data_IF_214690977371
#
_entry.id   IF_214690977371
#
_cell.length_a   1.000
_cell.length_b   1.000
_cell.length_c   1.000
_cell.angle_alpha   90.00
_cell.angle_beta   90.00
_cell.angle_gamma   90.00
#
_symmetry.space_group_name_H-M   'P 1'
#
loop_
_entity.id
_entity.type
_entity.pdbx_description
1 polymer ?
#
# COMPACT_ATOMS: atom_id res chain seq x y z
N UNK A 1 29.88 39.34 9.88
CA UNK A 1 29.63 38.14 8.35
C UNK A 1 30.32 36.72 8.56
N UNK A 2 29.50 35.61 8.75
CA UNK A 2 30.09 34.47 9.01
C UNK A 2 28.63 33.81 9.33
N UNK A 3 27.90 33.53 8.12
CA UNK A 3 26.47 33.10 8.33
C UNK A 3 27.10 31.48 8.69
N UNK A 4 26.48 30.84 9.50
CA UNK A 4 26.34 29.50 9.29
C UNK A 4 25.02 29.33 9.13
N UNK A 5 25.00 28.65 7.84
CA UNK A 5 24.08 27.66 7.25
C UNK A 5 24.43 26.13 7.90
N UNK A 6 23.54 25.95 9.13
CA UNK A 6 23.76 24.70 9.07
C UNK A 6 22.53 23.68 8.43
N UNK A 7 23.22 22.67 7.44
CA UNK A 7 22.43 22.38 6.66
C UNK A 7 21.61 21.18 7.62
N UNK A 8 20.72 21.32 8.34
CA UNK A 8 20.09 19.87 8.91
C UNK A 8 20.44 18.55 8.23
N UNK A 9 20.65 17.58 8.44
CA UNK A 9 20.43 16.09 8.29
C UNK A 9 19.00 15.71 7.86
N UNK A 10 18.77 16.66 6.42
CA UNK A 10 17.53 15.21 5.83
C UNK A 10 18.29 14.32 5.56
N UNK A 11 18.10 13.20 6.22
CA UNK A 11 17.91 11.76 5.65
C UNK A 11 17.71 11.19 4.62
N UNK A 12 18.08 10.56 3.28
CA UNK A 12 17.82 10.50 2.34
C UNK A 12 16.49 10.06 2.01
N UNK A 13 15.52 10.48 1.39
CA UNK A 13 13.93 9.25 1.24
C UNK A 13 14.44 8.30 0.91
N UNK A 14 14.28 7.61 1.67
CA UNK A 14 14.00 5.90 1.24
C UNK A 14 12.55 5.71 1.10
N UNK A 15 12.27 5.47 -0.37
CA UNK A 15 10.85 4.60 -0.79
C UNK A 15 10.61 3.71 0.27
N UNK A 16 9.97 4.03 1.31
CA UNK A 16 9.57 2.72 2.24
C UNK A 16 8.06 1.88 0.87
N UNK A 17 8.38 0.93 1.43
CA UNK A 17 7.08 -0.24 0.91
C UNK A 17 6.78 -1.49 2.71
N UNK A 18 5.65 -1.52 2.33
CA UNK A 18 5.09 -2.48 3.26
C UNK A 18 4.78 -3.84 2.37
N UNK A 19 6.11 -4.62 2.23
CA UNK A 19 5.58 -6.06 1.50
C UNK A 19 6.91 -7.05 1.55
N UNK A 20 6.20 -8.68 1.35
CA UNK A 20 7.15 -9.47 1.69
C UNK A 20 7.05 -10.64 0.52
N UNK A 21 7.75 -11.24 -0.07
CA UNK A 21 7.42 -12.68 -0.58
C UNK A 21 7.96 -13.53 0.67
N UNK A 22 6.80 -15.00 -0.23
CA UNK A 22 7.46 -16.20 0.49
C UNK A 22 7.46 -17.48 -0.45
N UNK A 23 8.30 -18.22 -0.14
CA UNK A 23 8.72 -19.79 -0.88
C UNK A 23 7.53 -20.55 -0.75
N UNK A 24 6.82 -21.23 -1.58
CA UNK A 24 5.56 -21.99 -1.41
C UNK A 24 6.57 -23.15 -1.65
N UNK A 25 5.74 -24.35 -0.34
CA UNK A 25 6.47 -25.45 -0.18
C UNK A 25 6.79 -26.43 -1.56
N UNK A 26 6.09 -25.90 -2.60
CA UNK A 26 5.78 -26.67 -4.12
C UNK A 26 5.33 -25.38 -5.07
N UNK A 27 6.13 -25.24 -5.86
CA UNK A 27 5.79 -24.31 -7.04
C UNK A 27 4.17 -24.67 -7.75
N UNK A 28 4.09 -25.81 -7.46
CA UNK A 28 2.43 -26.25 -8.47
C UNK A 28 1.44 -26.15 -7.26
N UNK A 29 1.92 -25.72 -5.83
CA UNK A 29 1.18 -25.59 -5.10
C UNK A 29 0.57 -23.84 -5.30
N UNK A 30 0.82 -23.12 -6.51
CA UNK A 30 0.40 -21.94 -6.43
C UNK A 30 0.02 -21.49 -7.93
N UNK A 31 -1.26 -21.12 -8.14
CA UNK A 31 -1.44 -20.86 -9.82
C UNK A 31 -2.01 -18.81 -9.61
N UNK A 32 -1.25 -18.47 -10.66
CA UNK A 32 -0.80 -17.00 -11.31
C UNK A 32 -2.27 -16.49 -11.11
N UNK A 33 -3.30 -17.19 -11.01
CA UNK A 33 -4.61 -16.46 -11.78
C UNK A 33 -5.35 -16.00 -10.44
N UNK A 34 -5.52 -14.32 -10.91
CA UNK A 34 -6.32 -14.04 -9.75
C UNK A 34 -7.77 -14.17 -10.02
N UNK A 35 -8.32 -14.11 -8.76
CA UNK A 35 -9.78 -15.07 -8.77
C UNK A 35 -10.55 -13.77 -9.00
N UNK A 36 -11.08 -13.79 -10.46
CA UNK A 36 -12.03 -12.88 -10.66
C UNK A 36 -11.26 -11.89 -11.45
N UNK A 37 -9.89 -11.87 -11.60
CA UNK A 37 -9.25 -11.06 -12.60
C UNK A 37 -8.41 -11.70 -13.61
N UNK A 38 -8.12 -12.72 -13.75
CA UNK A 38 -6.91 -13.41 -14.38
C UNK A 38 -5.81 -13.66 -14.36
N UNK A 39 -4.75 -13.65 -15.15
CA UNK A 39 -3.21 -13.29 -15.20
C UNK A 39 -2.76 -11.75 -15.35
N UNK A 40 -1.94 -11.69 -14.47
CA UNK A 40 -1.22 -9.97 -14.91
C UNK A 40 -0.74 -10.12 -16.39
N UNK A 41 -0.63 -8.87 -17.47
CA UNK A 41 -0.14 -8.70 -18.13
C UNK A 41 1.19 -7.89 -18.26
N UNK A 42 1.33 -7.24 -17.39
CA UNK A 42 2.60 -6.17 -17.23
C UNK A 42 2.57 -5.69 -15.39
N UNK A 43 3.36 -4.37 -16.08
CA UNK A 43 3.31 -3.63 -14.95
C UNK A 43 2.90 -1.48 -15.44
N UNK A 44 2.41 -0.93 -15.07
CA UNK A 44 2.23 0.74 -15.33
C UNK A 44 2.02 1.23 -14.06
N UNK A 45 2.41 2.46 -14.48
CA UNK A 45 2.23 3.58 -13.48
C UNK A 45 1.30 3.75 -12.60
N UNK A 46 0.96 4.62 -12.40
CA UNK A 46 -0.52 5.32 -11.84
C UNK A 46 -0.77 6.23 -12.49
N UNK A 47 -2.09 6.73 -12.86
CA UNK A 47 -2.56 7.87 -13.63
C UNK A 47 -3.72 8.35 -12.81
N UNK A 48 -3.82 9.43 -12.39
CA UNK A 48 -5.12 10.10 -11.68
C UNK A 48 -5.88 9.88 -12.49
N UNK A 49 -7.54 9.85 -11.84
CA UNK A 49 -8.46 9.41 -12.75
C UNK A 49 -8.42 7.85 -13.57
N UNK A 50 -7.20 7.33 -13.33
CA UNK A 50 -7.34 5.69 -13.82
C UNK A 50 -8.19 4.81 -13.10
N UNK A 51 -9.37 3.86 -13.62
CA UNK A 51 -10.09 3.03 -13.26
C UNK A 51 -9.06 1.62 -12.60
N UNK A 52 -9.33 1.31 -11.83
CA UNK A 52 -8.95 0.56 -11.40
C UNK A 52 -9.47 -0.56 -10.62
N UNK A 53 -9.11 -2.08 -10.92
CA UNK A 53 -9.48 -3.02 -9.70
C UNK A 53 -8.81 -3.99 -9.09
N UNK A 54 -9.22 -4.65 -7.94
CA UNK A 54 -8.56 -5.62 -6.91
C UNK A 54 -9.46 -6.60 -6.69
N UNK A 55 -8.47 -7.50 -6.12
CA UNK A 55 -9.64 -8.67 -5.77
C UNK A 55 -8.56 -9.12 -4.52
N UNK A 56 -9.53 -9.18 -3.24
CA UNK A 56 -8.98 -9.03 -1.93
C UNK A 56 -9.93 -10.36 -1.19
N UNK A 57 -9.41 -10.84 -0.01
CA UNK A 57 -9.93 -12.27 0.95
C UNK A 57 -11.25 -11.75 1.01
N UNK A 58 -11.38 -10.15 1.45
CA UNK A 58 -12.27 -9.86 2.36
C UNK A 58 -13.63 -9.39 1.53
N UNK A 59 -13.14 -8.72 0.59
CA UNK A 59 -14.16 -8.15 0.11
C UNK A 59 -14.39 -8.49 -1.57
N UNK A 60 -13.71 -9.45 -2.07
CA UNK A 60 -13.28 -10.17 -3.80
C UNK A 60 -13.14 -8.54 -4.24
N UNK A 61 -13.80 -8.98 -5.58
CA UNK A 61 -13.70 -7.95 -6.39
C UNK A 61 -14.12 -6.67 -6.23
N UNK A 62 -13.27 -5.66 -6.04
CA UNK A 62 -13.95 -4.43 -5.95
C UNK A 62 -13.22 -3.28 -7.29
N UNK A 63 -13.98 -2.07 -7.90
CA UNK A 63 -13.29 -1.47 -8.79
C UNK A 63 -13.39 0.20 -7.85
N UNK A 64 -12.70 0.90 -8.45
CA UNK A 64 -12.68 2.45 -8.57
C UNK A 64 -11.78 3.25 -8.98
N UNK A 65 -11.18 4.33 -8.26
CA UNK A 65 -10.59 5.04 -9.50
C UNK A 65 -9.45 5.44 -8.70
N UNK A 66 -8.46 6.15 -9.24
CA UNK A 66 -6.87 6.64 -8.67
C UNK A 66 -7.45 8.46 -8.34
N UNK A 67 -7.21 8.67 -7.06
CA UNK A 67 -7.50 9.86 -6.27
C UNK A 67 -6.51 11.13 -6.36
N UNK A 68 -5.14 10.32 -5.75
CA UNK A 68 -4.18 11.18 -5.36
C UNK A 68 -3.01 9.90 -5.74
N UNK A 69 -1.72 10.63 -6.67
CA UNK A 69 -0.29 9.89 -6.82
C UNK A 69 0.80 10.88 -6.32
N UNK A 70 1.97 10.25 -6.05
CA UNK A 70 2.66 10.35 -4.87
C UNK A 70 2.68 10.93 -4.27
N UNK A 71 1.96 10.27 -3.20
CA UNK A 71 1.58 10.83 -1.86
C UNK A 71 2.55 10.39 -0.74
N UNK A 72 3.25 11.40 0.11
CA UNK A 72 3.59 11.10 1.25
C UNK A 72 2.40 10.96 2.19
N UNK A 73 2.82 9.48 2.98
CA UNK A 73 1.64 9.32 4.12
C UNK A 73 2.44 9.04 5.57
N UNK A 74 1.52 9.49 6.45
CA UNK A 74 1.60 8.81 7.84
C UNK A 74 0.61 7.56 8.15
N UNK A 75 0.49 6.52 8.27
CA UNK A 75 -0.02 5.11 8.22
C UNK A 75 0.19 4.46 10.00
N UNK A 76 -1.32 4.10 10.43
CA UNK A 76 -1.07 3.39 11.85
C UNK A 76 -0.97 1.94 11.42
N UNK A 77 -0.25 1.42 11.84
CA UNK A 77 0.22 -0.21 12.07
C UNK A 77 -0.14 -1.23 12.89
N UNK A 78 -0.95 -0.33 14.55
CA UNK A 78 -1.22 -1.04 15.12
C UNK A 78 -0.13 -0.84 16.21
N UNK A 79 -0.88 -0.81 17.64
CA UNK A 79 -0.09 -0.69 18.83
C UNK A 79 0.92 0.50 19.02
N UNK A 80 -0.07 2.01 18.66
CA UNK A 80 0.43 3.15 18.68
C UNK A 80 1.67 3.32 17.49
N UNK A 81 1.98 2.61 16.60
CA UNK A 81 3.03 2.44 15.67
C UNK A 81 2.64 2.85 14.78
N UNK A 82 3.68 4.37 14.05
CA UNK A 82 3.51 4.96 13.22
C UNK A 82 4.53 4.42 11.47
N UNK A 83 4.04 4.57 10.37
CA UNK A 83 4.86 4.41 9.20
C UNK A 83 4.82 5.67 8.58
N UNK A 84 5.80 6.24 7.52
CA UNK A 84 5.82 7.09 6.99
C UNK A 84 6.80 6.61 5.85
N UNK A 85 5.72 6.57 4.20
CA UNK A 85 5.89 6.21 3.33
C UNK A 85 5.77 7.28 2.24
N UNK A 86 6.56 7.27 1.50
CA UNK A 86 6.26 8.39 0.04
C UNK A 86 6.01 7.27 -1.10
N UNK A 87 5.87 8.48 -2.23
CA UNK A 87 5.50 7.96 -3.30
C UNK A 87 4.24 6.91 -3.46
N UNK A 88 3.64 6.97 -2.19
CA UNK A 88 2.11 6.27 -2.37
C UNK A 88 1.22 6.83 -3.47
N UNK A 89 -0.19 5.63 -3.70
CA UNK A 89 -1.22 5.75 -4.54
C UNK A 89 -2.44 5.77 -3.57
N UNK A 90 -3.21 6.40 -3.42
CA UNK A 90 -4.92 6.92 -3.22
C UNK A 90 -5.61 7.04 -4.16
N UNK A 91 -6.90 5.58 -3.62
CA UNK A 91 -8.01 5.60 -4.17
C UNK A 91 -9.21 6.02 -3.79
N UNK A 92 -10.10 5.72 -4.54
CA UNK A 92 -11.71 5.87 -3.68
C UNK A 92 -11.72 4.79 -2.83
N UNK A 93 -12.54 4.31 -1.51
CA UNK A 93 -12.70 3.40 -1.03
C UNK A 93 -12.67 2.08 -1.41
N UNK A 94 -12.37 1.11 -1.88
CA UNK A 94 -12.53 -0.23 -2.26
C UNK A 94 -11.92 -1.14 -1.51
N UNK A 95 -11.81 -1.33 -0.15
CA UNK A 95 -11.19 -2.24 0.49
C UNK A 95 -11.67 -2.58 2.00
N UNK A 96 -11.74 -3.31 2.19
CA UNK A 96 -11.79 -3.45 4.26
C UNK A 96 -10.51 -4.26 4.78
N UNK A 97 -10.33 -3.95 5.86
CA UNK A 97 -9.49 -5.04 7.19
C UNK A 97 -9.35 -6.37 5.82
N UNK A 98 -8.12 -6.67 5.87
CA UNK A 98 -8.21 -8.26 5.33
C UNK A 98 -7.87 -8.42 3.94
N UNK A 99 -8.22 -7.32 3.27
CA UNK A 99 -7.78 -7.10 1.74
C UNK A 99 -6.38 -6.76 1.52
N UNK A 100 -5.55 -6.34 2.79
CA UNK A 100 -4.04 -6.12 2.85
C UNK A 100 -3.42 -7.15 1.66
N UNK A 101 -2.86 -6.73 0.46
CA UNK A 101 -1.63 -7.32 -0.43
C UNK A 101 -2.35 -7.59 -1.82
N UNK A 102 -3.40 -7.45 -1.56
CA UNK A 102 -4.43 -7.16 -3.07
C UNK A 102 -3.64 -6.19 -3.96
N UNK A 103 -3.25 -7.00 -5.24
CA UNK A 103 -2.69 -6.34 -6.54
C UNK A 103 -3.71 -5.17 -6.93
N UNK A 104 -3.33 -4.21 -7.36
CA UNK A 104 -4.17 -3.07 -8.12
C UNK A 104 -4.46 -3.33 -9.54
N UNK A 105 -5.12 -3.75 -10.34
CA UNK A 105 -5.12 -3.68 -11.73
C UNK A 105 -5.33 -2.72 -12.26
N UNK A 106 -5.08 -2.14 -13.75
CA UNK A 106 -5.83 -1.48 -14.81
C UNK A 106 -7.27 -2.48 -15.49
N UNK A 107 -7.66 -2.08 -16.56
CA UNK A 107 -8.86 -2.79 -17.21
C UNK A 107 -8.04 -3.96 -18.02
N UNK A 108 -7.15 -3.48 -18.41
CA UNK A 108 -5.78 -4.28 -19.25
C UNK A 108 -5.15 -5.38 -18.21
N UNK A 109 -5.17 -5.45 -17.32
CA UNK A 109 -4.56 -6.54 -16.29
C UNK A 109 -2.81 -6.29 -15.94
N UNK A 110 -2.64 -4.95 -16.20
CA UNK A 110 -1.32 -4.25 -16.13
C UNK A 110 -1.10 -3.99 -14.51
N UNK A 111 -0.38 -4.61 -13.54
CA UNK A 111 -0.28 -3.97 -12.20
C UNK A 111 0.16 -2.82 -11.59
N UNK A 112 -0.42 -2.05 -10.74
CA UNK A 112 -0.21 -0.73 -10.35
C UNK A 112 0.27 -0.18 -9.03
N UNK A 113 -0.46 -1.12 -8.29
CA UNK A 113 0.10 -1.08 -6.84
C UNK A 113 -0.22 -2.19 -6.34
N UNK A 114 -0.21 -2.24 -4.56
CA UNK A 114 0.18 -3.02 -3.89
C UNK A 114 -0.48 -3.03 -2.37
N UNK A 115 -2.03 -3.00 -2.35
CA UNK A 115 -2.86 -2.54 -0.85
C UNK A 115 -2.10 -3.16 0.13
N UNK A 116 -2.51 -1.78 0.91
CA UNK A 116 -1.29 -2.17 2.78
C UNK A 116 -2.02 -1.78 3.39
N UNK A 117 -2.86 -0.35 3.55
CA UNK A 117 -3.42 1.07 4.09
C UNK A 117 -4.87 1.19 3.50
N UNK A 118 -5.79 1.66 4.33
CA UNK A 118 -7.14 2.54 3.97
C UNK A 118 -7.73 3.32 5.07
N UNK A 119 -8.95 3.49 5.22
CA UNK A 119 -9.57 4.69 6.09
C UNK A 119 -11.19 4.00 5.64
N UNK A 120 -12.53 4.88 6.09
CA UNK A 120 -13.61 4.63 5.75
C UNK A 120 -13.39 5.31 4.67
N UNK A 121 -12.73 6.17 4.36
CA UNK A 121 -13.32 6.79 2.98
C UNK A 121 -11.77 6.75 1.42
N UNK A 122 -10.74 6.26 2.09
CA UNK A 122 -9.67 5.78 1.15
C UNK A 122 -9.02 4.68 1.05
N UNK A 123 -8.48 4.11 -0.06
CA UNK A 123 -7.56 3.01 -0.18
C UNK A 123 -6.39 3.09 -0.57
N UNK A 124 -5.10 2.87 0.08
CA UNK A 124 -3.88 3.07 0.02
C UNK A 124 -2.62 2.00 -0.98
N UNK A 125 -2.08 1.96 -1.77
CA UNK A 125 -1.69 1.10 -2.20
C UNK A 125 0.55 1.41 -2.28
N UNK A 126 1.74 0.97 -2.20
CA UNK A 126 2.57 0.72 -2.56
C UNK A 126 2.88 0.62 -3.69
N UNK A 127 3.30 1.43 -4.73
CA UNK A 127 3.70 1.45 -6.10
C UNK A 127 4.42 0.31 -6.56
N UNK A 128 3.49 -0.52 -7.94
CA UNK A 128 4.08 -1.96 -7.88
C UNK A 128 5.41 -1.94 -7.94
N UNK A 129 6.12 -1.01 -8.62
CA UNK A 129 7.86 -0.99 -9.49
C UNK A 129 8.42 -0.95 -8.22
N UNK A 130 7.97 -0.19 -7.10
CA UNK A 130 9.22 0.02 -5.88
C UNK A 130 8.52 -1.36 -5.12
N UNK A 131 7.40 -2.07 -5.74
CA UNK A 131 7.96 -3.43 -4.53
C UNK A 131 8.55 -4.36 -5.05
N UNK A 132 8.62 -4.02 -6.28
CA UNK A 132 9.07 -5.10 -6.98
C UNK A 132 10.52 -5.15 -7.32
N UNK A 133 11.36 -4.11 -7.28
CA UNK A 133 12.70 -3.52 -6.74
C UNK A 133 12.97 -3.73 -5.56
N UNK A 134 12.11 -3.60 -4.60
CA UNK A 134 12.32 -3.65 -3.31
C UNK A 134 12.57 -5.14 -2.99
N UNK A 135 12.10 -6.01 -2.85
CA UNK A 135 11.91 -7.83 -3.42
C UNK A 135 12.34 -8.51 -4.02
N UNK A 136 13.48 -7.64 -5.34
CA UNK A 136 14.07 -8.24 -6.43
C UNK A 136 13.34 -9.06 -6.91
N UNK A 137 12.19 -8.87 -7.32
CA UNK A 137 11.08 -9.99 -8.16
C UNK A 137 10.47 -9.46 -9.58
N UNK A 138 9.81 -10.06 -10.18
CA UNK A 138 8.77 -9.80 -11.22
C UNK A 138 7.32 -10.49 -10.92
N UNK A 139 6.47 -9.62 -12.11
CA UNK A 139 5.18 -10.52 -12.25
C UNK A 139 5.54 -11.30 -13.64
N UNK A 140 5.97 -10.89 -14.46
CA UNK A 140 5.65 -12.11 -15.61
C UNK A 140 7.05 -12.69 -15.66
N UNK A 141 6.74 -13.77 -16.71
CA UNK A 141 8.01 -14.95 -16.60
C UNK A 141 9.05 -13.98 -17.74
N UNK A 142 8.69 -13.23 -18.52
CA UNK A 142 9.24 -12.82 -19.06
C UNK A 142 9.79 -11.60 -19.10
N UNK A 143 11.43 -11.67 -19.22
CA UNK A 143 12.50 -10.91 -18.75
C UNK A 143 12.07 -8.88 -19.51
N UNK A 144 10.98 -8.95 -19.84
CA UNK A 144 10.61 -7.60 -20.70
C UNK A 144 9.65 -7.12 -20.10
N UNK A 145 9.75 -7.06 -18.98
CA UNK A 145 9.09 -5.69 -18.38
C UNK A 145 9.36 -3.95 -18.97
N UNK A 146 8.45 -3.41 -19.79
CA UNK A 146 8.96 -2.37 -20.61
C UNK A 146 8.67 -1.26 -19.75
N UNK A 147 9.53 -0.97 -19.20
CA UNK A 147 10.03 0.65 -18.63
C UNK A 147 9.68 1.74 -19.02
N UNK A 148 8.74 1.74 -20.34
CA UNK A 148 8.19 2.82 -20.65
C UNK A 148 7.06 3.37 -20.17
N UNK A 149 7.94 4.72 -19.83
CA UNK A 149 7.83 5.74 -19.01
C UNK A 149 7.01 6.11 -17.55
N UNK A 150 7.75 5.12 -16.52
CA UNK A 150 7.07 5.85 -15.26
C UNK A 150 7.45 7.19 -14.84
N UNK A 151 7.23 7.83 -15.74
CA UNK A 151 7.99 9.48 -15.62
C UNK A 151 5.97 9.89 -15.62
N UNK A 152 5.86 10.85 -14.48
CA UNK A 152 4.65 10.99 -14.79
C UNK A 152 4.55 12.58 -14.95
N UNK A 153 3.60 13.21 -15.65
CA UNK A 153 3.82 14.74 -16.12
C UNK A 153 3.50 15.55 -14.81
N UNK A 154 3.28 15.09 -13.57
CA UNK A 154 2.92 15.71 -12.36
C UNK A 154 4.52 15.56 -11.82
N UNK A 155 5.47 15.05 -12.02
CA UNK A 155 6.64 14.66 -11.43
C UNK A 155 7.21 16.31 -10.48
N UNK A 156 7.07 17.48 -10.80
CA UNK A 156 7.06 18.34 -10.92
C UNK A 156 6.40 18.81 -9.31
N UNK A 157 4.98 18.08 -9.17
CA UNK A 157 4.33 18.43 -8.25
C UNK A 157 4.52 17.90 -7.71
N UNK A 158 4.93 16.45 -7.57
CA UNK A 158 5.34 15.25 -7.15
C UNK A 158 6.22 15.70 -5.79
N UNK A 159 7.59 16.49 -6.48
CA UNK A 159 8.62 16.94 -6.09
C UNK A 159 8.13 17.47 -5.01
N UNK A 160 7.45 18.64 -5.35
CA UNK A 160 7.23 19.86 -4.26
C UNK A 160 6.22 19.04 -3.34
N UNK A 161 4.93 18.11 -3.73
CA UNK A 161 4.60 17.66 -2.21
C UNK A 161 5.63 16.75 -1.38
N UNK A 162 6.48 15.99 -1.81
CA UNK A 162 7.53 15.65 -1.07
C UNK A 162 8.30 16.49 -0.10
N UNK A 163 9.00 17.61 -0.74
CA UNK A 163 9.56 19.02 -0.11
C UNK A 163 8.84 18.83 1.03
N UNK A 164 7.31 19.30 0.71
CA UNK A 164 6.47 20.54 1.64
C UNK A 164 5.92 19.36 2.93
N UNK A 165 6.33 17.99 2.95
CA UNK A 165 5.63 17.23 3.40
C UNK A 165 5.93 17.27 4.58
N UNK A 166 7.18 17.14 5.12
CA UNK A 166 7.57 17.67 6.52
C UNK A 166 6.93 18.79 7.05
N UNK A 167 6.78 19.74 6.42
CA UNK A 167 6.34 21.08 6.95
C UNK A 167 4.40 20.54 7.05
N UNK A 168 3.55 20.08 6.45
CA UNK A 168 2.38 19.75 6.80
C UNK A 168 2.26 18.75 7.53
N UNK A 169 2.60 17.96 8.16
CA UNK A 169 2.48 17.04 9.07
C UNK A 169 2.98 17.23 10.69
N UNK A 170 3.62 18.78 10.33
CA UNK A 170 3.32 19.68 11.86
C UNK A 170 1.39 20.29 12.12
N UNK A 171 0.63 20.30 11.08
CA UNK A 171 -0.61 20.49 11.37
C UNK A 171 -1.08 18.74 11.87
N UNK A 172 -1.71 18.77 13.21
CA UNK A 172 -2.11 17.82 13.53
C UNK A 172 -2.97 16.96 12.92
N UNK A 173 -3.88 17.32 12.27
CA UNK A 173 -5.15 17.15 11.29
C UNK A 173 -4.69 16.10 10.22
N UNK A 174 -3.36 16.06 9.36
CA UNK A 174 -2.93 16.27 8.09
C UNK A 174 -2.14 14.97 8.52
N UNK A 175 -2.81 14.08 7.55
CA UNK A 175 -2.18 12.71 7.51
C UNK A 175 -1.39 11.88 5.91
N UNK A 176 -1.68 12.72 5.03
CA UNK A 176 -0.66 12.83 3.83
C UNK A 176 -0.76 14.19 2.81
N UNK A 177 0.24 13.85 2.03
CA UNK A 177 0.34 14.97 0.81
C UNK A 177 0.52 14.30 -0.24
N UNK A 178 0.08 14.55 -1.02
CA UNK A 178 0.39 14.38 -2.96
C UNK A 178 0.13 14.75 -3.67
N UNK A 179 -0.10 14.32 -5.14
CA UNK A 179 -0.58 15.45 -6.06
C UNK A 179 -2.13 14.96 -6.60
N UNK A 180 -3.41 15.81 -6.65
CA UNK A 180 -4.85 15.28 -6.98
C UNK A 180 -4.59 16.74 -8.32
N UNK A 181 -6.46 16.71 -8.00
CA UNK A 181 -6.82 18.01 -8.69
C UNK A 181 -7.72 18.75 -7.35
N UNK A 182 -7.96 20.05 -8.04
CA UNK A 182 -8.27 20.74 -7.19
C UNK A 182 -10.13 20.29 -7.21
N UNK A 183 -10.92 19.90 -5.88
CA UNK A 183 -11.87 20.38 -5.58
C UNK A 183 -12.81 21.41 -5.49
N UNK A 184 -13.50 22.20 -5.77
CA UNK A 184 -14.72 23.15 -5.84
C UNK A 184 -15.75 22.95 -5.44
N UNK A 185 -16.75 23.16 -4.45
CA UNK A 185 -18.22 23.15 -4.20
C UNK A 185 -18.77 21.09 -4.78
N UNK A 186 -17.44 20.45 -4.47
CA UNK A 186 -18.05 19.06 -4.95
C UNK A 186 -17.32 18.95 -6.22
N UNK A 187 -17.44 20.09 -7.28
CA UNK A 187 -17.30 19.79 -8.41
C UNK A 187 -15.50 19.53 -8.38
N UNK A 188 -14.82 18.16 -9.57
CA UNK A 188 -13.29 18.58 -9.89
C UNK A 188 -13.28 19.08 -11.25
N UNK A 189 -12.22 20.10 -10.85
CA UNK A 189 -12.07 21.47 -11.75
C UNK A 189 -11.15 21.01 -12.73
N UNK A 190 -10.64 19.98 -12.72
CA UNK A 190 -9.12 18.58 -13.44
C UNK A 190 -7.89 19.78 -13.30
N UNK A 191 -7.85 20.75 -13.11
CA UNK A 191 -7.01 21.44 -12.34
C UNK A 191 -5.69 20.80 -11.21
N UNK A 192 -4.77 20.26 -11.55
CA UNK A 192 -3.78 19.57 -10.56
C UNK A 192 -3.31 20.89 -9.51
N UNK A 193 -3.26 19.89 -8.53
CA UNK A 193 -2.94 20.46 -7.02
C UNK A 193 -2.01 19.77 -6.03
N UNK A 194 -1.81 20.09 -5.06
CA UNK A 194 -0.80 19.74 -3.86
C UNK A 194 -2.63 19.19 -3.09
N UNK A 195 -2.54 17.61 -2.79
CA UNK A 195 -3.92 17.44 -2.37
C UNK A 195 -3.53 16.97 -0.55
N UNK A 196 -3.89 17.51 0.24
CA UNK A 196 -3.58 17.46 1.33
C UNK A 196 -4.67 16.46 2.34
N UNK A 197 -4.43 15.14 2.53
CA UNK A 197 -5.67 14.64 3.18
C UNK A 197 -4.91 14.52 4.85
N UNK A 198 -6.45 14.76 5.34
CA UNK A 198 -6.73 15.12 6.51
C UNK A 198 -8.03 13.94 7.58
N UNK A 199 -7.21 13.98 8.72
CA UNK A 199 -8.13 12.82 9.60
C UNK A 199 -10.08 13.04 9.33
N UNK A 200 -10.16 14.65 9.91
CA UNK A 200 -11.22 15.22 9.78
C UNK A 200 -11.58 16.76 9.06
N UNK A 201 -12.15 16.75 8.18
CA UNK A 201 -12.42 18.15 7.42
C UNK A 201 -13.40 19.26 8.76
N UNK A 202 -13.12 20.10 9.11
CA UNK A 202 -13.47 21.45 10.00
C UNK A 202 -13.63 22.59 8.71
N UNK A 203 -14.76 23.14 8.79
CA UNK A 203 -15.79 24.51 8.65
C UNK A 203 -14.62 25.49 8.92
N UNK A 204 -14.49 26.83 8.07
CA UNK A 204 -13.62 27.92 8.27
C UNK A 204 -13.87 28.12 9.54
N UNK A 205 -14.93 28.22 10.17
CA UNK A 205 -15.19 29.20 11.38
C UNK A 205 -14.83 28.07 12.61
N UNK A 206 -14.42 26.79 12.25
CA UNK A 206 -14.05 26.02 13.49
C UNK A 206 -12.00 25.77 13.46
N UNK A 207 -11.84 26.31 12.94
CA UNK A 207 -10.30 26.37 12.51
C UNK A 207 -9.68 27.63 13.00
N UNK A 208 -8.79 27.27 13.65
CA UNK A 208 -7.65 28.10 14.49
C UNK A 208 -7.13 28.69 13.03
N UNK A 209 -6.08 29.85 12.74
CA UNK A 209 -4.97 30.00 11.85
C UNK A 209 -3.97 28.97 11.63
N UNK A 210 -3.72 28.30 13.11
CA UNK A 210 -2.80 27.29 13.51
C UNK A 210 -2.88 25.93 12.76
N UNK A 211 -4.72 25.75 12.51
CA UNK A 211 -4.96 24.87 11.99
C UNK A 211 -5.01 24.91 10.29
N UNK A 212 -5.02 26.01 9.90
CA UNK A 212 -5.87 26.30 8.61
C UNK A 212 -4.83 26.29 7.46
N UNK A 213 -4.20 24.88 6.69
CA UNK A 213 -3.98 24.92 5.70
C UNK A 213 -3.94 26.11 4.30
N UNK A 214 -2.41 26.47 4.35
CA UNK A 214 -2.65 27.38 3.48
C UNK A 214 -3.24 27.30 1.62
N UNK A 215 -3.91 27.84 1.50
CA UNK A 215 -4.52 27.70 -0.27
C UNK A 215 -3.50 27.33 -1.08
N UNK A 216 -2.27 27.93 -0.98
CA UNK A 216 -1.24 27.54 -1.85
C UNK A 216 -0.01 27.18 -1.18
N UNK A 217 1.07 26.55 -1.46
CA UNK A 217 2.62 26.15 -1.28
C UNK A 217 3.24 26.78 -1.90
N UNK A 218 4.24 27.81 -1.91
CA UNK A 218 4.66 28.36 -2.99
C UNK A 218 3.84 28.53 -4.46
N UNK A 219 4.26 28.62 -5.51
CA UNK A 219 3.44 28.72 -6.64
C UNK A 219 1.44 27.73 -6.77
N UNK A 220 2.09 26.35 -6.05
CA UNK A 220 0.76 25.40 -6.50
C UNK A 220 -0.02 25.88 -5.49
N UNK A 221 -1.73 25.36 -5.58
CA UNK A 221 -2.67 25.36 -5.16
C UNK A 221 -2.70 24.46 -4.48
N UNK A 222 -3.61 24.40 -3.17
CA UNK A 222 -3.59 23.49 -2.25
C UNK A 222 -5.28 22.80 -2.30
N UNK A 223 -5.53 21.49 -2.19
CA UNK A 223 -6.93 20.87 -1.75
C UNK A 223 -6.48 20.37 -0.77
N UNK A 224 -7.66 20.10 -0.11
CA UNK A 224 -8.21 19.42 1.40
C UNK A 224 -9.06 18.56 1.31
N UNK A 225 -8.96 16.96 1.63
CA UNK A 225 -9.70 16.05 1.09
C UNK A 225 -9.36 15.19 2.30
N UNK A 226 -10.98 14.80 2.89
CA UNK A 226 -10.78 13.69 4.58
C UNK A 226 -10.70 12.61 3.92
N UNK A 227 -9.66 12.11 3.99
CA UNK A 227 -9.28 10.81 4.34
C UNK A 227 -9.36 10.32 5.09
N UNK A 228 -9.94 10.51 7.04
CA UNK A 228 -9.96 9.75 7.79
C UNK A 228 -8.64 9.37 8.25
N UNK A 229 -8.74 8.54 9.19
CA UNK A 229 -7.60 8.03 10.27
C UNK A 229 -7.27 7.12 8.88
N UNK A 230 -5.58 6.94 8.87
CA UNK A 230 -5.17 5.35 7.83
C UNK A 230 -4.61 4.53 8.43
N UNK A 231 -4.78 3.63 8.49
CA UNK A 231 -4.32 2.57 9.13
C UNK A 231 -4.16 1.19 8.22
N UNK A 232 -3.57 0.28 8.60
CA UNK A 232 -3.47 -1.12 8.02
C UNK A 232 -4.76 -1.90 8.23
N UNK A 233 -5.55 -1.52 9.55
CA UNK A 233 -6.99 -2.13 9.81
C UNK A 233 -6.40 -3.16 10.57
N UNK A 234 -7.59 -3.88 11.58
CA UNK A 234 -7.30 -4.62 12.33
C UNK A 234 -8.42 -5.58 11.96
N UNK A 235 -8.43 -6.86 11.29
CA UNK A 235 -8.85 -7.62 10.66
C UNK A 235 -9.81 -8.88 12.03
N UNK A 236 -11.07 -8.48 12.00
CA UNK A 236 -11.86 -9.21 12.56
C UNK A 236 -12.81 -10.28 12.72
N UNK A 237 -13.05 -11.40 13.39
CA UNK A 237 -13.52 -12.44 12.61
C UNK A 237 -15.06 -11.84 12.52
N UNK A 238 -15.15 -12.33 10.93
CA UNK A 238 -16.61 -12.13 10.12
C UNK A 238 -16.69 -13.36 10.22
N UNK A 239 -18.33 -13.59 10.48
CA UNK A 239 -19.29 -14.71 10.40
C UNK A 239 -20.40 -15.05 9.38
N UNK A 240 -20.07 -13.81 8.43
CA UNK A 240 -21.00 -13.90 7.21
C UNK A 240 -20.60 -14.59 6.47
N UNK A 241 -21.46 -14.94 4.99
CA UNK A 241 -21.20 -16.48 4.30
C UNK A 241 -19.74 -16.67 4.10
N UNK A 242 -19.64 -17.61 3.53
CA UNK A 242 -18.04 -19.21 3.62
C UNK A 242 -18.13 -18.39 1.28
N UNK A 243 -18.11 -16.88 1.10
CA UNK A 243 -16.90 -16.95 -0.07
C UNK A 243 -15.76 -17.56 0.34
N UNK A 244 -15.80 -18.71 -0.58
CA UNK A 244 -14.67 -19.23 -0.80
C UNK A 244 -13.21 -19.07 -0.66
N UNK A 245 -12.77 -17.55 -0.56
CA UNK A 245 -11.69 -17.32 0.08
C UNK A 245 -11.17 -17.51 0.98
N UNK A 246 -11.57 -17.84 1.83
CA UNK A 246 -11.45 -18.50 3.14
C UNK A 246 -10.90 -19.58 3.77
N UNK A 247 -11.24 -20.44 2.27
CA UNK A 247 -10.90 -21.74 2.68
C UNK A 247 -9.71 -22.44 1.83
N UNK A 248 -9.26 -23.46 2.73
CA UNK A 248 -7.93 -24.07 1.92
C UNK A 248 -8.23 -24.18 0.77
N UNK A 249 -7.49 -23.98 -0.23
CA UNK A 249 -7.31 -24.56 -2.06
C UNK A 249 -5.91 -24.42 -1.81
N UNK A 250 -5.78 -26.01 -2.75
CA UNK A 250 -4.29 -25.99 -3.57
C UNK A 250 -5.01 -26.22 -5.34
N UNK A 251 -4.63 -26.11 -5.99
CA UNK A 251 -2.91 -24.50 -6.11
C UNK A 251 -3.64 -23.99 -5.74
N UNK A 252 -3.06 -22.90 -4.19
CA UNK A 252 -3.66 -21.45 -4.16
C UNK A 252 -3.76 -20.44 -5.18
N UNK A 253 -4.84 -19.43 -4.99
CA UNK A 253 -4.74 -18.33 -5.90
C UNK A 253 -4.72 -17.26 -5.28
N UNK A 254 -4.48 -16.24 -5.68
CA UNK A 254 -4.16 -14.91 -5.09
C UNK A 254 -5.80 -14.25 -5.54
N UNK A 255 -5.91 -13.69 -4.75
CA UNK A 255 -7.65 -12.99 -3.40
C UNK A 255 -7.86 -14.05 -2.31
N UNK A 256 -7.11 -14.90 -2.42
CA UNK A 256 -7.11 -16.25 -0.94
C UNK A 256 -6.72 -15.39 0.20
N UNK A 257 -7.11 -16.00 1.80
CA UNK A 257 -6.85 -15.47 2.88
C UNK A 257 -5.31 -16.08 2.96
N UNK A 258 -3.93 -15.86 3.11
CA UNK A 258 -2.61 -15.94 3.47
C UNK A 258 -2.28 -15.21 4.66
N UNK A 259 -1.73 -15.67 5.39
CA UNK A 259 -0.54 -15.36 6.54
C UNK A 259 0.33 -15.96 6.92
N UNK A 260 1.13 -15.37 7.83
CA UNK A 260 2.46 -15.78 8.47
C UNK A 260 1.97 -16.47 9.66
N UNK A 261 2.17 -17.00 10.29
CA UNK A 261 1.81 -18.20 11.47
C UNK A 261 1.20 -17.47 12.83
N UNK A 262 1.70 -16.40 12.79
CA UNK A 262 1.43 -15.59 14.31
C UNK A 262 0.75 -14.30 13.82
N UNK A 263 0.66 -14.00 12.94
CA UNK A 263 -0.82 -12.92 12.16
C UNK A 263 -2.25 -13.67 12.01
N UNK A 264 -3.05 -12.55 11.93
CA UNK A 264 -4.56 -12.71 11.61
C UNK A 264 -4.55 -13.52 10.68
N UNK A 265 -5.15 -12.47 9.27
CA UNK A 265 -5.04 -13.41 7.72
C UNK A 265 -4.88 -11.67 7.32
N UNK A 266 -4.32 -12.23 5.74
CA UNK A 266 -4.13 -10.63 4.60
C UNK A 266 -4.68 -11.60 2.88
N UNK A 267 -4.32 -11.03 2.32
CA UNK A 267 -4.47 -11.46 0.73
C UNK A 267 -3.49 -12.06 0.46
N UNK A 268 -3.41 -13.35 -0.88
CA UNK A 268 -2.61 -13.75 -1.19
C UNK A 268 -2.69 -12.95 -2.33
N UNK A 269 -1.47 -11.39 -3.13
CA UNK A 269 -1.29 -11.17 -3.69
C UNK A 269 -0.83 -10.90 -5.09
N UNK A 270 -0.50 -11.84 -5.38
CA UNK A 270 -0.03 -12.16 -6.66
C UNK A 270 1.02 -13.33 -6.89
N UNK A 271 1.50 -14.37 -7.49
CA UNK A 271 2.64 -14.88 -7.61
C UNK A 271 3.48 -13.76 -8.27
N UNK A 272 4.98 -13.91 -7.88
CA UNK A 272 5.93 -13.17 -8.55
C UNK A 272 7.08 -14.16 -8.79
N UNK A 273 7.74 -13.66 -9.47
CA UNK A 273 9.31 -14.92 -10.24
C UNK A 273 10.55 -14.07 -9.30
N UNK A 274 11.43 -14.38 -8.70
CA UNK A 274 12.53 -14.12 -7.80
C UNK A 274 13.49 -13.87 -9.44
N UNK A 275 14.06 -12.67 -9.62
CA UNK A 275 14.90 -12.01 -10.57
C UNK A 275 16.22 -12.45 -10.90
N UNK A 276 16.36 -13.54 -9.86
CA UNK A 276 18.19 -14.25 -10.02
C UNK A 276 17.51 -15.57 -10.80
N UNK A 277 16.62 -16.70 -10.24
CA UNK A 277 16.45 -17.72 -10.64
C UNK A 277 15.29 -18.38 -11.53
N UNK A 278 14.79 -17.23 -11.04
CA UNK A 278 12.46 -17.34 -11.68
C UNK A 278 11.94 -18.23 -11.01
N UNK A 279 12.68 -18.42 -9.41
CA UNK A 279 11.48 -19.79 -8.90
C UNK A 279 9.99 -18.75 -8.54
N UNK A 280 8.94 -18.91 -8.33
CA UNK A 280 7.42 -18.58 -8.03
C UNK A 280 7.58 -18.26 -6.70
N UNK A 281 7.22 -17.35 -6.40
CA UNK A 281 7.17 -16.88 -4.99
C UNK A 281 5.45 -16.35 -4.50
N UNK A 282 5.43 -16.27 -3.44
CA UNK A 282 3.90 -15.75 -2.89
C UNK A 282 4.06 -14.15 -2.64
N UNK A 283 3.72 -13.13 -3.34
CA UNK A 283 3.56 -11.92 -2.77
C UNK A 283 2.45 -11.55 -1.68
N UNK A 284 2.81 -10.86 -0.86
CA UNK A 284 1.90 -9.97 -0.03
C UNK A 284 2.70 -8.83 0.60
N UNK A 285 1.49 -8.06 2.04
CA UNK A 285 2.38 -6.97 2.70
C UNK A 285 3.50 -7.94 3.75
N UNK A 286 4.36 -7.14 4.39
CA UNK A 286 5.31 -7.54 5.02
C UNK A 286 4.01 -7.86 6.49
N UNK A 287 3.37 -6.76 6.96
CA UNK A 287 2.30 -7.24 7.85
C UNK A 287 1.82 -8.06 7.99
N UNK A 288 1.47 -8.89 6.61
CA UNK A 288 0.68 -10.27 5.95
C UNK A 288 1.47 -11.12 6.49
N UNK A 289 2.92 -11.28 5.61
CA UNK A 289 3.77 -12.34 5.79
C UNK A 289 5.24 -12.09 6.85
N UNK A 290 4.99 -11.34 7.58
CA UNK A 290 6.62 -10.91 8.47
C UNK A 290 5.64 -10.52 9.42
N UNK A 291 4.93 -10.17 9.69
CA UNK A 291 4.71 -9.76 11.31
C UNK A 291 4.98 -8.68 11.65
N UNK A 292 5.17 -7.56 10.36
CA UNK A 292 5.19 -6.09 11.11
C UNK A 292 6.40 -6.00 11.19
N UNK A 293 7.33 -6.83 11.01
CA UNK A 293 8.58 -6.61 11.38
C UNK A 293 9.57 -5.39 11.06
N UNK A 294 10.21 -4.78 11.84
CA UNK A 294 11.65 -3.92 11.23
C UNK A 294 12.61 -4.85 11.37
N UNK A 295 12.76 -6.15 11.49
CA UNK A 295 13.90 -6.80 10.93
C UNK A 295 14.79 -7.00 11.41
N UNK A 296 14.42 -6.56 12.81
CA UNK A 296 15.47 -6.33 13.96
C UNK A 296 14.86 -6.63 15.38
N UNK A 297 13.75 -6.41 15.56
CA UNK A 297 12.18 -6.79 16.75
C UNK A 297 12.39 -8.37 17.04
N UNK A 298 12.76 -9.12 15.95
CA UNK A 298 12.45 -10.31 16.06
C UNK A 298 11.00 -10.99 16.16
N UNK A 299 10.08 -10.11 14.89
CA UNK A 299 8.64 -11.06 15.50
C UNK A 299 8.56 -11.88 13.64
N UNK A 300 9.65 -11.47 13.12
CA UNK A 300 9.68 -12.12 11.92
C UNK A 300 11.12 -12.95 11.30
N UNK A 301 11.31 -13.96 10.97
CA UNK A 301 12.59 -14.34 10.31
C UNK A 301 12.39 -15.09 8.90
N UNK A 302 13.25 -15.06 7.71
CA UNK A 302 13.27 -15.92 6.58
C UNK A 302 13.06 -17.66 7.15
N UNK A 303 12.36 -18.44 6.63
CA UNK A 303 12.09 -19.68 7.19
C UNK A 303 10.56 -19.83 7.57
N UNK A 304 9.87 -18.57 8.74
CA UNK A 304 9.08 -18.86 9.32
C UNK A 304 7.46 -19.60 8.26
N UNK A 305 6.83 -20.53 9.13
CA UNK A 305 5.42 -20.75 8.15
C UNK A 305 4.74 -19.66 7.99
N UNK A 306 4.20 -19.78 6.77
CA UNK A 306 3.15 -19.48 5.88
C UNK A 306 2.17 -19.96 5.86
N UNK A 307 1.03 -19.83 5.71
CA UNK A 307 -0.29 -20.66 6.30
C UNK A 307 -1.72 -19.79 5.19
N UNK A 308 -1.93 -20.86 4.20
CA UNK A 308 -3.00 -20.61 3.44
C UNK A 308 -4.50 -22.23 3.60
N UNK A 309 -5.39 -21.20 4.18
CA UNK A 309 -5.60 -20.01 4.87
C UNK A 309 -5.18 -19.47 6.10
N UNK A 310 -5.36 -17.91 6.41
CA UNK A 310 -4.71 -17.63 7.50
C UNK A 310 -5.34 -18.19 8.83
N UNK A 311 -4.24 -17.55 9.74
CA UNK A 311 -4.83 -18.32 10.92
C UNK A 311 -6.55 -17.78 11.70
N UNK A 312 -6.92 -16.43 11.36
CA UNK A 312 -8.06 -16.12 11.36
C UNK A 312 -9.29 -16.83 10.55
N UNK A 313 -8.58 -17.65 9.62
CA UNK A 313 -9.54 -18.18 8.72
C UNK A 313 -9.55 -19.62 9.29
N UNK A 314 -8.79 -20.43 9.95
CA UNK A 314 -9.04 -21.63 10.49
C UNK A 314 -7.79 -22.41 10.06
N UNK A 315 -6.84 -21.59 9.27
CA UNK A 315 -5.63 -22.53 9.09
C UNK A 315 -5.01 -22.93 10.12
N UNK A 316 -4.39 -24.17 10.14
CA UNK A 316 -4.06 -25.09 11.40
C UNK A 316 -1.94 -24.90 10.67
N UNK A 317 -1.00 -25.17 11.67
CA UNK A 317 0.30 -25.31 11.58
C UNK A 317 0.24 -26.76 11.93
N UNK A 318 1.27 -27.69 11.68
CA UNK A 318 1.63 -27.98 10.12
C UNK A 318 0.93 -27.86 8.95
N UNK A 319 -0.57 -28.33 9.73
CA UNK A 319 -1.70 -29.00 8.05
C UNK A 319 -1.73 -27.94 7.45
N UNK A 320 -1.67 -26.66 6.97
CA UNK A 320 -2.35 -25.54 6.18
C UNK A 320 -1.10 -24.80 5.54
N UNK A 321 0.23 -24.94 6.36
CA UNK A 321 1.41 -24.34 5.50
C UNK A 321 1.67 -24.72 4.11
N UNK A 322 1.69 -23.51 3.43
CA UNK A 322 1.82 -23.40 2.47
C UNK A 322 3.08 -23.09 1.49
N UNK A 323 4.13 -22.71 2.28
CA UNK A 323 5.36 -22.21 2.20
C UNK A 323 5.77 -21.55 3.15
N UNK A 324 7.33 -20.76 2.92
CA UNK A 324 8.18 -20.05 3.95
C UNK A 324 8.55 -18.97 3.99
N UNK A 325 8.28 -17.81 4.73
CA UNK A 325 9.29 -16.56 4.51
C UNK A 325 10.11 -16.55 3.61
N UNK A 326 10.67 -15.67 2.87
CA UNK A 326 11.14 -15.67 2.37
C UNK A 326 12.20 -14.39 2.50
N UNK A 327 11.69 -13.53 2.15
CA UNK A 327 12.65 -11.88 2.01
C UNK A 327 11.18 -10.62 2.43
N UNK A 328 11.83 -9.85 2.96
CA UNK A 328 10.52 -8.62 3.64
C UNK A 328 11.18 -7.22 2.83
N UNK A 329 10.32 -6.06 3.33
CA UNK A 329 10.78 -4.64 2.96
C UNK A 329 10.83 -4.41 4.40
N UNK A 330 12.00 -4.05 5.73
CA UNK A 330 11.71 -3.82 6.83
C UNK A 330 11.03 -2.51 7.06
N UNK A 331 10.00 -2.25 7.90
CA UNK A 331 9.45 -1.36 8.48
C UNK A 331 10.00 -0.43 9.39
N UNK A 332 10.37 0.98 8.86
CA UNK A 332 10.91 2.01 9.55
C UNK A 332 9.54 2.88 10.50
N UNK A 333 9.50 2.73 11.60
CA UNK A 333 8.75 3.62 12.60
C UNK A 333 9.44 4.70 12.73
N UNK A 334 7.77 5.51 12.34
CA UNK A 334 8.80 6.66 13.07
C UNK A 334 8.07 7.30 14.67
N UNK A 335 9.06 7.93 15.17
CA UNK A 335 8.61 8.53 16.34
C UNK A 335 7.39 9.46 16.78
N UNK A 336 6.12 9.20 17.14
CA UNK A 336 5.24 10.06 17.01
C UNK A 336 5.31 11.14 18.40
N UNK A 337 6.28 12.23 18.68
CA UNK A 337 6.85 13.36 19.72
C UNK A 337 5.13 13.99 19.75
N UNK A 338 4.39 14.14 18.56
CA UNK A 338 3.61 15.17 18.57
C UNK A 338 2.08 15.28 18.65
N UNK A 339 1.73 13.38 19.00
CA UNK A 339 -0.27 13.15 18.89
C UNK A 339 -0.56 12.93 20.18
#
# INVERSE_FOLDING_TARGET
MTDNCNYKDTEPVVYQVDAAVARPSAPESVDDNIIGLGTVKGVTAAALYQDVRKSGRSTGVTRGHVTVIGTTVNVGVGSGRIIRLSDQIVTTRMADPGDSGSLLLDGANHAIGLLFAGSSSVTLYNPIHQVLAALRVRLTQDSRESDSSLTSQYDSLISLAREKAADLFHFPSVVGVGVGTKIVNEVDTGKPCLTVLVKQKKSRELLSEEELIPGKLDEAATDVVESGYLNTGSVTKWYGSRLDRKIKMRPARPGLSIAHYQVSAGTFGAVVYDINNGEPLILSNNHVLANATNGKDGLAKAGDAILQPGKLDGGNLPGDMIGELLRFYPLHFINNSNI
#
